data_IF_576602221883
#
_entry.id   IF_576602221883
#
_cell.length_a   1.000
_cell.length_b   1.000
_cell.length_c   1.000
_cell.angle_alpha   90.00
_cell.angle_beta   90.00
_cell.angle_gamma   90.00
#
_symmetry.space_group_name_H-M   'P 1'
#
loop_
_entity.id
_entity.type
_entity.pdbx_description
1 polymer ?
#
# COMPACT_ATOMS: atom_id res chain seq x y z
N UNK A 1 -8.32 -14.34 -11.55
CA UNK A 1 -7.80 -13.73 -10.03
C UNK A 1 -9.91 -14.01 -9.41
N UNK A 2 -9.49 -14.89 -8.33
CA UNK A 2 -11.01 -15.54 -7.82
C UNK A 2 -10.80 -15.00 -6.25
N UNK A 3 -10.20 -14.60 -5.50
CA UNK A 3 -9.69 -14.13 -4.27
C UNK A 3 -8.07 -13.19 -3.77
N UNK A 4 -8.63 -12.98 -2.85
CA UNK A 4 -7.34 -11.70 -2.68
C UNK A 4 -6.93 -12.07 -1.28
N UNK A 5 -5.59 -11.40 -1.06
CA UNK A 5 -4.50 -11.28 0.39
C UNK A 5 -4.92 -9.77 0.51
N UNK A 6 -5.32 -9.46 1.54
CA UNK A 6 -5.38 -8.31 1.96
C UNK A 6 -4.21 -7.75 3.04
N UNK A 7 -3.31 -6.94 2.70
CA UNK A 7 -2.37 -6.48 3.99
C UNK A 7 -2.17 -5.08 4.52
N UNK A 8 -1.91 -4.99 5.63
CA UNK A 8 -1.81 -3.67 5.93
C UNK A 8 -0.75 -3.78 7.01
N UNK A 9 0.69 -3.30 6.54
CA UNK A 9 2.20 -3.13 7.45
C UNK A 9 1.76 -2.01 8.23
N UNK A 10 2.30 -2.23 9.19
CA UNK A 10 1.98 -1.20 10.82
C UNK A 10 3.15 -1.17 11.07
N UNK A 11 3.80 0.28 11.65
CA UNK A 11 4.76 0.23 12.55
C UNK A 11 4.21 1.14 13.46
N UNK A 12 3.97 1.26 14.96
CA UNK A 12 3.79 2.17 16.10
C UNK A 12 2.42 3.27 15.78
N UNK A 13 1.65 3.05 13.97
CA UNK A 13 0.40 4.10 14.22
C UNK A 13 -0.71 3.56 14.43
N UNK A 14 -0.64 3.27 15.83
CA UNK A 14 -1.78 2.32 16.13
C UNK A 14 -3.33 3.14 15.98
N UNK A 15 -3.13 4.24 16.49
CA UNK A 15 -5.13 4.72 16.04
C UNK A 15 -5.40 4.95 14.63
N UNK A 16 -3.97 5.10 13.74
CA UNK A 16 -4.32 5.07 12.16
C UNK A 16 -4.75 3.77 11.71
N UNK A 17 -4.12 3.16 12.06
CA UNK A 17 -4.23 1.51 12.28
C UNK A 17 -5.86 0.85 12.44
N UNK A 18 -5.96 0.96 13.45
CA UNK A 18 -7.35 0.72 13.64
C UNK A 18 -8.51 1.21 13.29
N UNK A 19 -8.51 2.54 12.60
CA UNK A 19 -9.44 2.79 11.79
C UNK A 19 -9.41 2.30 10.61
N UNK A 20 -7.74 2.00 9.81
CA UNK A 20 -7.70 1.63 8.39
C UNK A 20 -8.21 0.11 8.86
N UNK A 21 -8.37 -0.78 9.98
CA UNK A 21 -8.51 -2.18 10.29
C UNK A 21 -10.20 -2.36 10.18
N UNK A 22 -10.68 -0.89 11.17
CA UNK A 22 -12.48 -0.76 10.68
C UNK A 22 -13.12 -0.62 9.65
N UNK A 23 -12.15 -0.32 8.56
CA UNK A 23 -12.32 0.09 7.13
C UNK A 23 -12.91 -0.65 6.53
N UNK A 24 -11.61 -1.69 6.30
CA UNK A 24 -10.99 -3.09 5.81
C UNK A 24 -12.47 -3.85 6.38
N UNK A 25 -12.53 -4.01 7.44
CA UNK A 25 -13.57 -5.16 8.03
C UNK A 25 -14.88 -5.08 7.58
N UNK A 26 -15.47 -3.62 7.64
CA UNK A 26 -16.68 -3.36 7.47
C UNK A 26 -16.64 -3.13 6.01
N UNK A 27 -15.65 -3.09 4.72
CA UNK A 27 -15.93 -3.28 3.38
C UNK A 27 -17.22 -4.16 2.81
N UNK A 28 -17.34 -3.91 1.51
CA UNK A 28 -18.54 -5.14 1.22
C UNK A 28 -18.16 -5.70 -0.08
N UNK A 29 -17.11 -6.45 0.66
CA UNK A 29 -16.10 -7.19 -0.38
C UNK A 29 -16.87 -8.52 -1.04
N UNK A 30 -17.04 -9.30 -2.29
CA UNK A 30 -17.71 -10.13 -2.29
C UNK A 30 -16.64 -11.29 -2.91
N UNK A 31 -15.70 -11.08 -2.63
CA UNK A 31 -14.64 -12.54 -3.65
C UNK A 31 -14.26 -12.62 -1.95
N UNK A 32 -13.60 -13.56 -2.14
CA UNK A 32 -12.64 -14.97 -0.86
C UNK A 32 -11.76 -14.10 -0.92
N UNK A 33 -11.50 -13.66 0.97
CA UNK A 33 -10.15 -13.10 1.12
C UNK A 33 -9.69 -13.45 2.06
N UNK A 34 -8.07 -12.90 2.66
CA UNK A 34 -7.92 -13.09 4.10
C UNK A 34 -7.40 -11.86 4.02
N UNK A 35 -7.18 -11.32 5.53
CA UNK A 35 -6.76 -9.73 5.69
C UNK A 35 -5.45 -10.45 6.92
N UNK A 36 -4.38 -9.73 6.62
CA UNK A 36 -3.89 -9.84 7.40
C UNK A 36 -2.76 -8.27 7.94
N UNK A 37 -3.02 -8.34 9.41
CA UNK A 37 -1.76 -6.88 10.02
C UNK A 37 -0.68 -7.39 10.15
N UNK A 38 0.53 -6.67 9.24
CA UNK A 38 2.20 -7.07 9.77
C UNK A 38 2.79 -6.01 10.67
N UNK A 39 2.58 -6.56 12.18
CA UNK A 39 3.53 -5.64 12.80
C UNK A 39 4.57 -5.31 12.60
N UNK A 40 6.04 -4.54 12.10
CA UNK A 40 6.86 -4.10 11.86
C UNK A 40 7.80 -3.64 13.17
N UNK A 41 7.95 -4.45 14.46
CA UNK A 41 8.42 -4.21 15.76
C UNK A 41 8.07 -2.74 16.05
N UNK A 42 6.53 -2.83 15.96
CA UNK A 42 6.09 -1.76 17.10
C UNK A 42 6.61 -2.04 18.36
N UNK A 43 6.25 -0.91 19.61
CA UNK A 43 6.87 -0.57 20.84
C UNK A 43 5.70 -2.00 21.56
N UNK A 44 6.45 -2.16 22.72
CA UNK A 44 5.59 -3.47 23.54
C UNK A 44 4.13 -2.60 23.71
N UNK A 45 4.03 -1.31 24.00
CA UNK A 45 2.70 -0.92 24.37
C UNK A 45 1.85 -1.44 23.04
N UNK A 46 1.92 -0.38 21.90
CA UNK A 46 1.42 -0.48 20.43
C UNK A 46 1.39 -1.77 20.14
N UNK A 47 2.07 -2.41 20.11
CA UNK A 47 1.63 -4.32 19.62
C UNK A 47 0.42 -4.86 20.78
N UNK A 48 0.36 -4.87 22.20
CA UNK A 48 -0.30 -5.45 22.78
C UNK A 48 -1.55 -4.61 22.58
N UNK A 49 -1.64 -3.36 22.22
CA UNK A 49 -3.04 -2.59 21.75
C UNK A 49 -3.24 -3.46 20.12
N UNK A 50 -2.60 -3.71 19.42
CA UNK A 50 -2.99 -3.72 17.85
C UNK A 50 -2.90 -5.15 18.01
N UNK A 51 -2.69 -6.21 18.85
CA UNK A 51 -3.69 -7.56 19.33
C UNK A 51 -4.52 -7.50 19.66
N UNK A 52 -5.05 -6.18 20.84
CA UNK A 52 -6.77 -5.90 21.44
C UNK A 52 -7.68 -5.76 20.43
N UNK A 53 -7.41 -5.20 19.20
CA UNK A 53 -8.14 -3.96 18.80
C UNK A 53 -8.24 -5.43 17.29
N UNK A 54 -6.76 -6.06 16.81
CA UNK A 54 -7.18 -6.92 15.99
C UNK A 54 -8.42 -8.16 16.11
N UNK A 55 -8.24 -8.61 17.32
CA UNK A 55 -8.66 -10.00 18.20
C UNK A 55 -10.75 -9.17 18.05
N UNK A 56 -10.59 -8.04 18.72
CA UNK A 56 -12.05 -7.39 18.36
C UNK A 56 -12.31 -7.57 16.98
N UNK A 57 -12.22 -6.78 16.37
CA UNK A 57 -12.18 -7.12 14.50
C UNK A 57 -11.73 -8.34 14.20
N UNK A 58 -11.62 -9.65 14.75
CA UNK A 58 -11.07 -11.02 13.86
C UNK A 58 -10.36 -10.98 12.59
N UNK A 59 -9.35 -9.66 13.07
CA UNK A 59 -8.27 -9.82 11.98
C UNK A 59 -7.06 -10.63 12.38
N UNK A 60 -6.50 -11.41 11.69
CA UNK A 60 -4.82 -11.38 11.66
C UNK A 60 -3.80 -10.83 11.69
N UNK A 61 -2.75 -11.06 12.96
CA UNK A 61 -2.11 -10.15 13.02
C UNK A 61 -0.52 -10.85 13.13
N UNK A 62 0.08 -10.70 12.22
CA UNK A 62 1.48 -11.30 12.24
C UNK A 62 2.83 -10.17 12.69
N UNK A 63 3.25 -10.40 13.70
CA UNK A 63 4.77 -9.97 14.42
C UNK A 63 5.83 -10.42 13.61
N UNK A 64 6.67 -9.33 12.89
CA UNK A 64 7.64 -9.56 12.26
C UNK A 64 9.21 -9.97 12.87
N UNK A 65 8.64 -9.70 14.61
CA UNK A 65 10.32 -9.74 15.46
C UNK A 65 10.07 -11.43 15.35
N UNK A 66 9.14 -12.49 15.05
CA UNK A 66 8.79 -14.05 15.17
C UNK A 66 9.38 -14.49 14.02
N UNK A 67 9.95 -13.74 12.87
CA UNK A 67 10.19 -14.12 11.15
C UNK A 67 11.37 -13.46 10.77
N UNK A 68 11.98 -12.86 11.47
CA UNK A 68 13.34 -11.71 10.99
C UNK A 68 13.76 -11.19 12.23
N UNK A 69 14.73 -11.40 12.17
CA UNK A 69 15.74 -10.53 13.25
C UNK A 69 16.20 -9.14 12.59
N UNK A 70 15.63 -8.61 11.57
CA UNK A 70 16.37 -7.95 10.28
C UNK A 70 15.07 -6.26 11.11
N UNK A 71 16.00 -5.20 11.51
CA UNK A 71 15.69 -3.96 12.27
C UNK A 71 14.44 -3.80 10.96
N UNK A 72 13.56 -2.92 11.71
CA UNK A 72 12.64 -2.09 10.76
C UNK A 72 13.41 -0.88 10.03
N UNK A 73 12.83 -0.81 8.96
CA UNK A 73 12.07 -0.77 8.20
C UNK A 73 12.01 -2.46 7.25
N UNK A 74 11.52 -3.59 7.74
CA UNK A 74 10.56 -4.14 6.77
C UNK A 74 9.88 -4.66 5.11
N UNK A 75 9.65 -4.02 5.09
CA UNK A 75 8.42 -3.44 4.38
C UNK A 75 8.75 -4.51 3.05
N UNK A 76 9.69 -4.87 2.70
CA UNK A 76 10.11 -5.44 1.32
C UNK A 76 9.99 -6.78 1.73
N UNK A 77 9.91 -7.62 3.10
CA UNK A 77 10.62 -8.19 3.47
C UNK A 77 8.79 -8.77 3.44
N UNK A 78 7.54 -8.42 3.99
CA UNK A 78 6.42 -8.44 3.86
C UNK A 78 5.96 -8.63 2.54
N UNK A 79 6.58 -7.89 1.37
CA UNK A 79 6.24 -7.67 -0.11
C UNK A 79 6.34 -9.05 -0.88
N UNK A 80 7.47 -9.24 -0.29
CA UNK A 80 8.46 -10.90 -1.38
C UNK A 80 7.61 -12.23 -0.38
N UNK A 81 7.18 -11.74 1.16
CA UNK A 81 6.63 -12.99 1.77
C UNK A 81 4.90 -13.15 1.31
N UNK A 82 4.52 -11.88 0.81
CA UNK A 82 2.99 -11.97 0.34
C UNK A 82 2.95 -12.18 -1.04
N UNK A 83 3.88 -11.88 -1.50
CA UNK A 83 3.77 -11.70 -3.56
C UNK A 83 3.66 -13.86 -3.09
N UNK A 84 4.73 -14.07 -2.83
CA UNK A 84 5.02 -15.68 -2.44
C UNK A 84 3.82 -16.16 -2.49
N UNK A 85 2.79 -16.21 -1.26
CA UNK A 85 1.86 -16.50 -0.59
C UNK A 85 0.59 -16.43 -1.56
N UNK A 86 0.67 -15.16 -2.65
CA UNK A 86 -0.77 -14.58 -3.44
C UNK A 86 -0.58 -15.49 -4.65
N UNK A 87 0.45 -15.51 -5.14
CA UNK A 87 1.35 -16.71 -6.17
C UNK A 87 1.00 -18.21 -6.06
N UNK A 88 0.75 -18.76 -5.16
CA UNK A 88 0.32 -20.15 -4.49
C UNK A 88 -1.31 -20.32 -4.86
N UNK A 89 -1.84 -19.53 -4.54
CA UNK A 89 -3.51 -19.07 -4.61
C UNK A 89 -4.44 -18.71 -5.72
N UNK A 90 -3.46 -18.31 -6.69
CA UNK A 90 -3.57 -17.38 -7.83
C UNK A 90 -4.02 -16.17 -7.18
N UNK A 91 -4.17 -15.59 -5.99
CA UNK A 91 -4.56 -14.57 -5.52
C UNK A 91 -4.45 -12.97 -5.88
N UNK A 92 -5.32 -11.78 -6.31
CA UNK A 92 -4.38 -10.35 -5.82
C UNK A 92 -4.20 -10.05 -4.74
N UNK A 93 -3.02 -9.32 -4.92
CA UNK A 93 -2.25 -8.75 -3.34
C UNK A 93 -3.22 -7.58 -2.90
N UNK A 94 -3.77 -6.86 -2.86
CA UNK A 94 -4.51 -6.06 -2.25
C UNK A 94 -3.59 -5.31 -0.65
N UNK A 95 -2.92 -3.96 -1.15
CA UNK A 95 -2.10 -3.47 -0.08
C UNK A 95 -3.18 -2.43 0.52
N UNK A 96 -3.72 -1.80 1.62
CA UNK A 96 -3.85 -1.04 2.27
C UNK A 96 -2.89 -0.27 3.36
N UNK A 97 -2.51 0.70 3.46
CA UNK A 97 -1.23 1.56 4.00
C UNK A 97 -2.18 1.45 5.52
N UNK A 98 -1.31 1.54 6.61
CA UNK A 98 -1.57 1.70 7.97
C UNK A 98 -2.65 3.32 8.79
N UNK A 99 -2.37 3.86 7.50
CA UNK A 99 -2.79 5.10 7.71
C UNK A 99 -4.30 5.45 6.41
N UNK A 100 -4.75 4.53 5.73
CA UNK A 100 -5.56 4.95 5.21
C UNK A 100 -6.84 4.04 5.45
N UNK A 101 -7.92 5.14 4.99
CA UNK A 101 -9.54 5.06 5.07
C UNK A 101 -10.11 4.36 3.99
N UNK A 102 -10.57 3.51 3.73
CA UNK A 102 -11.58 3.16 2.48
C UNK A 102 -12.30 3.01 2.51
N UNK A 103 -13.81 3.68 1.67
CA UNK A 103 -14.99 3.27 1.37
C UNK A 103 -15.62 2.14 1.45
N UNK A 104 -17.17 1.59 2.23
CA UNK A 104 -16.93 0.33 2.27
C UNK A 104 -17.27 0.09 0.58
N UNK A 105 -17.24 0.41 -0.61
CA UNK A 105 -17.30 -0.07 -1.65
C UNK A 105 -16.03 -0.17 -2.35
N UNK A 106 -15.02 0.39 -1.78
CA UNK A 106 -13.59 0.99 -2.40
C UNK A 106 -13.25 -0.32 -3.32
N UNK A 107 -13.10 -1.68 -2.06
CA UNK A 107 -11.87 -2.60 -2.54
C UNK A 107 -12.58 -3.48 -3.46
N UNK A 108 -14.43 -3.60 -3.08
CA UNK A 108 -14.80 -4.19 -4.62
C UNK A 108 -14.60 -3.70 -5.98
N UNK A 109 -15.08 -2.59 -6.10
CA UNK A 109 -14.94 -1.63 -7.42
C UNK A 109 -13.36 -1.65 -7.20
N UNK A 110 -12.06 -2.01 -6.88
CA UNK A 110 -10.72 -2.02 -6.96
C UNK A 110 -10.72 -2.90 -7.75
N UNK A 111 -11.10 -4.69 -6.92
CA UNK A 111 -11.34 -5.62 -8.09
C UNK A 111 -12.08 -6.06 -9.16
N UNK A 112 -12.88 -5.46 -9.27
CA UNK A 112 -14.02 -5.24 -10.35
C UNK A 112 -13.24 -4.66 -11.62
N UNK A 113 -12.63 -3.27 -10.83
CA UNK A 113 -11.74 -2.33 -12.00
C UNK A 113 -11.15 -3.28 -12.69
N UNK A 114 -9.73 -3.85 -11.55
CA UNK A 114 -8.64 -4.44 -12.08
C UNK A 114 -9.24 -5.90 -13.24
N UNK A 115 -10.02 -6.50 -12.54
CA UNK A 115 -10.85 -7.32 -13.32
C UNK A 115 -11.25 -7.51 -14.78
N UNK A 116 -12.19 -6.09 -14.93
CA UNK A 116 -12.49 -5.65 -16.02
C UNK A 116 -11.97 -5.40 -17.17
N UNK A 117 -10.34 -5.02 -16.89
CA UNK A 117 -9.18 -4.18 -17.64
C UNK A 117 -8.13 -5.70 -17.87
N UNK A 118 -8.32 -5.50 -18.96
CA UNK A 118 -7.03 -6.73 -19.88
C UNK A 118 -5.98 -6.00 -19.27
N UNK A 119 -4.82 -6.89 -18.83
CA UNK A 119 -3.56 -6.66 -19.26
C UNK A 119 -3.65 -5.76 -17.65
N UNK A 120 -3.98 -5.66 -16.98
CA UNK A 120 -4.21 -4.98 -15.55
C UNK A 120 -3.04 -5.21 -14.61
N UNK A 121 -2.17 -4.46 -14.04
CA UNK A 121 -0.98 -5.00 -13.25
C UNK A 121 -0.98 -4.39 -12.13
N UNK A 122 -1.52 -2.82 -11.93
CA UNK A 122 -1.67 -2.17 -10.63
C UNK A 122 -2.71 -1.56 -11.23
N UNK A 123 -4.24 -1.74 -9.77
CA UNK A 123 -5.23 -1.33 -10.02
C UNK A 123 -5.32 -0.08 -8.53
N UNK A 124 -5.15 1.09 -8.71
CA UNK A 124 -4.85 1.42 -7.37
C UNK A 124 -5.83 3.15 -7.18
N UNK A 125 -6.28 3.09 -5.74
CA UNK A 125 -7.25 4.19 -5.69
C UNK A 125 -6.60 5.41 -4.97
N UNK A 126 -7.06 6.51 -5.60
CA UNK A 126 -6.46 7.98 -5.52
C UNK A 126 -6.59 8.37 -4.15
N UNK A 127 -5.46 9.05 -3.22
CA UNK A 127 -5.61 9.07 -1.80
C UNK A 127 -6.32 10.82 -1.91
N UNK A 128 -6.57 11.20 -0.84
CA UNK A 128 -7.70 12.48 -0.55
C UNK A 128 -6.87 13.04 1.48
N UNK A 129 -7.21 13.84 1.06
CA UNK A 129 -7.32 14.52 2.43
C UNK A 129 -8.56 14.53 3.31
N UNK A 130 -8.75 15.69 4.27
CA UNK A 130 -10.31 15.44 5.55
C UNK A 130 -11.17 16.47 4.50
N UNK A 131 -10.81 17.25 3.78
CA UNK A 131 -11.37 17.97 2.47
C UNK A 131 -11.98 17.54 1.67
N UNK A 132 -11.80 16.14 0.83
CA UNK A 132 -11.59 15.44 -0.19
C UNK A 132 -11.20 15.95 -1.35
N UNK A 133 -9.61 16.64 -1.37
CA UNK A 133 -8.47 17.22 -2.30
C UNK A 133 -7.56 15.95 -2.53
N UNK A 134 -7.07 15.69 -3.94
CA UNK A 134 -6.08 15.07 -4.28
C UNK A 134 -5.16 15.47 -2.96
N UNK A 135 -4.26 14.36 -2.66
CA UNK A 135 -3.11 14.90 -1.67
C UNK A 135 -1.92 13.54 -1.79
N UNK A 136 -0.58 13.83 -0.88
CA UNK A 136 0.46 12.86 -1.66
C UNK A 136 -0.23 11.68 -1.57
N UNK A 137 0.13 10.39 -1.97
CA UNK A 137 1.33 10.61 -3.19
C UNK A 137 0.74 11.22 -4.66
N UNK A 138 -0.33 11.34 -4.44
CA UNK A 138 -0.78 11.24 -6.08
C UNK A 138 -1.29 12.96 -6.70
N UNK A 139 -0.55 13.88 -6.25
CA UNK A 139 -0.40 14.98 -6.68
C UNK A 139 -0.24 15.75 -7.52
N UNK A 140 -0.39 14.63 -8.56
CA UNK A 140 0.07 14.95 -10.26
C UNK A 140 -1.25 14.12 -10.95
N UNK A 141 -1.89 14.05 -10.33
CA UNK A 141 -3.18 13.80 -10.35
C UNK A 141 -4.61 14.46 -10.20
N UNK A 142 -3.98 15.88 -9.57
CA UNK A 142 -4.85 17.04 -9.34
C UNK A 142 -5.34 17.40 -11.02
N UNK A 143 -7.08 18.12 -10.78
CA UNK A 143 -7.46 18.45 -11.83
C UNK A 143 -7.97 16.59 -12.89
N UNK A 144 -7.91 15.43 -12.26
CA UNK A 144 -8.56 14.59 -12.59
C UNK A 144 -9.49 13.73 -12.08
N UNK A 145 -10.41 14.43 -10.89
CA UNK A 145 -11.03 13.87 -10.17
C UNK A 145 -12.30 13.32 -10.89
N UNK A 146 -12.24 11.89 -10.14
CA UNK A 146 -13.30 11.22 -10.83
C UNK A 146 -13.19 10.38 -11.91
N UNK A 147 -12.08 11.00 -12.67
CA UNK A 147 -11.72 10.11 -14.35
C UNK A 147 -10.45 9.07 -13.90
N UNK A 148 -10.98 7.79 -14.02
CA UNK A 148 -9.89 6.77 -14.07
C UNK A 148 -9.39 6.61 -15.34
N UNK A 149 -8.07 6.18 -15.46
CA UNK A 149 -7.46 6.08 -16.21
C UNK A 149 -5.91 5.65 -16.20
N UNK A 150 -5.39 5.07 -17.66
CA UNK A 150 -3.74 4.33 -17.44
C UNK A 150 -2.59 4.85 -16.96
N UNK A 151 -2.04 4.99 -16.16
CA UNK A 151 -1.25 5.55 -15.25
C UNK A 151 0.03 5.15 -15.79
N UNK A 152 0.96 6.19 -16.97
CA UNK A 152 1.84 5.63 -17.20
C UNK A 152 3.36 6.20 -15.65
N UNK A 153 2.92 6.66 -14.25
CA UNK A 153 3.42 7.41 -13.72
C UNK A 153 3.74 6.15 -12.31
N UNK A 154 4.25 6.65 -11.46
CA UNK A 154 3.91 5.06 -10.54
C UNK A 154 2.02 5.02 -9.82
N UNK A 155 2.10 3.98 -9.54
CA UNK A 155 1.03 3.93 -8.50
C UNK A 155 1.63 3.45 -7.49
N UNK A 156 1.01 4.38 -6.37
CA UNK A 156 1.56 3.94 -4.51
C UNK A 156 0.56 3.21 -3.89
N UNK A 157 1.16 2.50 -2.81
CA UNK A 157 0.22 1.16 -2.52
C UNK A 157 -0.12 1.55 -0.79
N UNK A 158 -0.20 3.10 -1.03
CA UNK A 158 -1.56 3.11 -0.21
C UNK A 158 -2.81 2.18 0.03
N UNK A 159 -3.26 2.70 -1.21
CA UNK A 159 -4.24 1.65 -1.85
C UNK A 159 -4.53 0.66 -2.67
N UNK A 160 -3.73 -0.52 -3.33
CA UNK A 160 -3.52 -0.97 -4.31
C UNK A 160 -3.73 -2.30 -4.19
N UNK A 161 -4.33 -2.64 -5.46
CA UNK A 161 -4.42 -4.04 -6.26
C UNK A 161 -3.33 -4.26 -6.95
N UNK A 162 -2.48 -5.47 -6.70
CA UNK A 162 -1.83 -5.91 -7.45
C UNK A 162 -2.18 -7.24 -8.29
N UNK A 163 -1.99 -7.33 -8.97
CA UNK A 163 -2.99 -8.40 -10.10
C UNK A 163 -1.72 -10.03 -10.05
N UNK A 164 -2.24 -11.37 -9.96
CA UNK A 164 -1.93 -12.22 -10.44
C UNK A 164 -0.70 -12.20 -11.60
N UNK A 165 -1.11 -11.23 -12.71
CA UNK A 165 -0.44 -11.45 -14.10
C UNK A 165 1.17 -10.18 -13.64
N UNK A 166 0.89 -9.11 -12.75
CA UNK A 166 1.82 -8.78 -12.14
C UNK A 166 2.91 -9.29 -11.21
N UNK A 167 2.33 -9.90 -10.64
CA UNK A 167 3.00 -10.89 -9.39
C UNK A 167 3.70 -11.89 -9.99
N UNK A 168 2.74 -12.49 -10.78
CA UNK A 168 3.84 -13.94 -11.73
C UNK A 168 5.22 -12.70 -12.80
N UNK A 169 4.91 -11.71 -13.35
CA UNK A 169 5.70 -10.75 -13.97
C UNK A 169 6.78 -10.36 -13.08
N UNK A 170 6.58 -10.00 -12.38
CA UNK A 170 7.84 -8.91 -10.98
C UNK A 170 8.22 -9.95 -10.24
N UNK A 171 9.62 -10.29 -10.57
CA UNK A 171 10.16 -10.44 -9.23
C UNK A 171 10.50 -9.44 -8.38
N UNK A 172 9.86 -9.88 -7.12
CA UNK A 172 10.22 -8.81 -5.76
C UNK A 172 11.81 -9.75 -5.16
N UNK A 173 12.23 -10.36 -5.52
CA UNK A 173 13.60 -10.71 -5.05
C UNK A 173 14.70 -10.17 -5.46
N UNK A 174 14.12 -9.68 -6.59
CA UNK A 174 15.16 -8.42 -7.57
C UNK A 174 15.12 -6.96 -6.29
N UNK A 175 14.16 -6.60 -5.79
CA UNK A 175 14.61 -5.63 -5.20
C UNK A 175 15.24 -5.03 -4.34
N UNK A 176 15.64 -3.86 -4.14
CA UNK A 176 17.21 -3.69 -3.70
C UNK A 176 16.44 -3.41 -2.30
N UNK A 177 16.98 -3.90 -1.50
CA UNK A 177 16.72 -3.40 0.10
C UNK A 177 17.59 -2.36 0.62
N UNK A 178 18.52 -1.84 -0.25
CA UNK A 178 18.67 -0.12 0.23
C UNK A 178 17.64 0.83 -0.36
N UNK A 179 16.57 0.61 -1.42
CA UNK A 179 15.71 1.49 -1.57
C UNK A 179 14.49 1.64 -1.17
N UNK A 180 13.97 2.86 -1.21
CA UNK A 180 12.56 3.00 -0.81
C UNK A 180 11.26 2.89 -1.27
N UNK A 181 11.71 2.79 -2.51
CA UNK A 181 10.35 3.18 -3.70
C UNK A 181 9.85 2.21 -4.51
N UNK A 182 9.76 0.72 -3.56
CA UNK A 182 9.54 0.20 -3.99
C UNK A 182 8.09 0.15 -5.22
N UNK A 183 6.92 0.87 -4.56
CA UNK A 183 5.89 1.29 -5.58
C UNK A 183 6.05 1.95 -6.30
N UNK A 184 7.09 2.67 -7.11
CA UNK A 184 7.62 3.58 -7.95
C UNK A 184 8.71 2.14 -8.62
N UNK A 185 9.34 1.79 -8.23
CA UNK A 185 9.84 0.35 -8.95
C UNK A 185 9.04 -0.68 -9.57
N UNK A 186 8.11 -1.23 -9.02
CA UNK A 186 7.26 -2.48 -9.25
C UNK A 186 6.18 -1.40 -10.45
N UNK A 187 6.16 -0.34 -10.43
CA UNK A 187 4.86 0.24 -11.42
C UNK A 187 5.35 0.16 -12.83
N UNK A 188 7.05 0.53 -12.67
CA UNK A 188 7.87 0.95 -13.95
C UNK A 188 8.12 -0.69 -14.63
N UNK A 189 8.13 -1.93 -13.64
CA UNK A 189 8.37 -3.18 -14.04
C UNK A 189 7.50 -3.56 -14.77
N UNK A 190 6.19 -3.40 -13.90
CA UNK A 190 4.63 -3.62 -14.40
C UNK A 190 4.56 -3.34 -16.00
N UNK A 191 4.76 -2.25 -16.59
CA UNK A 191 4.64 -1.12 -17.53
C UNK A 191 6.04 -1.81 -18.42
N UNK A 192 6.74 -2.46 -18.45
CA UNK A 192 7.85 -3.03 -18.70
C UNK A 192 7.55 -4.34 -19.17
N UNK A 193 6.63 -5.06 -18.30
CA UNK A 193 6.36 -6.25 -18.68
C UNK A 193 5.19 -6.16 -19.70
N UNK A 194 4.95 -5.23 -20.19
CA UNK A 194 3.69 -4.97 -20.93
C UNK A 194 1.85 -4.86 -20.41
N UNK A 195 2.06 -4.78 -18.56
CA UNK A 195 0.76 -4.54 -18.37
C UNK A 195 0.56 -3.12 -17.77
N UNK A 196 -0.93 -2.80 -17.81
CA UNK A 196 -0.95 -1.30 -17.72
C UNK A 196 -1.75 -1.01 -15.98
N UNK A 197 -1.46 0.19 -15.64
CA UNK A 197 -1.75 0.39 -14.12
C UNK A 197 -2.52 1.76 -13.89
N UNK A 198 -3.74 1.24 -13.45
CA UNK A 198 -4.88 2.29 -13.50
C UNK A 198 -4.81 3.15 -11.83
N UNK A 199 -4.88 3.78 -12.22
CA UNK A 199 -5.08 5.21 -11.48
C UNK A 199 -7.13 5.37 -11.37
N UNK A 200 -7.48 4.82 -9.91
CA UNK A 200 -8.70 5.19 -9.74
C UNK A 200 -9.06 6.35 -9.14
N UNK A 201 -9.34 7.57 -10.06
CA UNK A 201 -9.71 9.05 -9.57
C UNK A 201 -11.27 9.41 -9.32
N UNK A 202 -11.77 8.12 -9.39
CA UNK A 202 -13.41 7.73 -9.03
C UNK A 202 -13.66 6.88 -7.49
N UNK A 203 -12.39 6.68 -7.01
CA UNK A 203 -12.10 5.88 -6.02
C UNK A 203 -11.55 6.59 -5.32
N UNK A 204 -11.36 7.57 -4.21
CA UNK A 204 -10.93 8.08 -3.45
C UNK A 204 -10.84 7.68 -1.73
N UNK A 205 -9.56 7.57 -1.65
CA UNK A 205 -9.29 6.76 0.20
C UNK A 205 -9.08 7.82 0.59
N UNK A 206 -9.58 8.36 1.75
CA UNK A 206 -8.96 8.75 2.90
C UNK A 206 -7.23 8.31 3.25
N UNK A 207 -6.57 9.28 2.80
CA UNK A 207 -5.15 9.40 3.61
C UNK A 207 -4.11 10.47 4.34
N UNK A 208 -4.22 9.83 5.70
CA UNK A 208 -3.88 10.73 7.10
C UNK A 208 -2.13 10.65 6.87
N UNK A 209 -1.38 11.20 5.84
CA UNK A 209 -0.23 10.99 5.89
C UNK A 209 0.71 11.06 7.15
N UNK A 210 1.02 10.32 8.35
CA UNK A 210 2.02 10.00 9.03
C UNK A 210 3.59 9.98 9.16
N UNK A 211 4.32 10.70 9.74
CA UNK A 211 5.77 11.05 9.69
C UNK A 211 6.56 9.79 10.21
N UNK A 212 6.27 8.41 9.66
CA UNK A 212 7.42 7.64 10.44
C UNK A 212 8.91 7.79 10.00
N UNK A 213 8.83 8.90 8.97
CA UNK A 213 10.50 9.99 8.11
C UNK A 213 10.64 10.81 8.19
N UNK A 214 11.16 11.22 9.84
CA UNK A 214 10.98 12.95 9.93
C UNK A 214 11.44 13.37 8.56
N UNK A 215 12.85 12.96 7.85
CA UNK A 215 13.58 13.72 6.84
C UNK A 215 12.51 13.85 5.81
N UNK A 216 10.82 13.02 5.83
CA UNK A 216 9.92 13.57 5.13
C UNK A 216 9.25 14.70 4.92
N UNK A 217 8.93 15.14 6.04
CA UNK A 217 8.59 16.32 7.18
C UNK A 217 9.36 17.64 6.46
N UNK A 218 10.60 17.30 6.54
CA UNK A 218 11.55 18.48 6.27
C UNK A 218 10.94 18.63 4.72
N UNK A 219 10.23 18.34 3.95
CA UNK A 219 9.58 19.01 2.44
C UNK A 219 8.58 20.14 3.04
N UNK A 220 7.81 20.13 3.76
CA UNK A 220 6.64 20.61 4.24
C UNK A 220 7.15 21.78 5.09
N UNK A 221 8.40 21.80 6.18
CA UNK A 221 8.60 22.25 7.11
C UNK A 221 10.37 23.13 6.51
N UNK A 222 10.87 22.49 5.56
CA UNK A 222 12.07 23.55 5.38
C UNK A 222 12.48 22.77 4.15
N UNK A 223 11.77 23.15 3.14
CA UNK A 223 12.10 22.23 1.58
C UNK A 223 13.97 22.75 1.51
N UNK A 224 14.54 23.55 1.52
CA UNK A 224 16.10 23.32 0.96
C UNK A 224 16.77 22.49 1.80
N UNK A 225 16.68 22.18 3.21
CA UNK A 225 17.21 21.00 3.69
C UNK A 225 16.53 19.88 3.74
N UNK A 226 15.51 19.58 3.13
CA UNK A 226 14.87 18.23 2.41
C UNK A 226 15.73 18.23 0.94
N UNK A 227 15.91 18.97 -0.08
CA UNK A 227 16.44 18.72 -1.05
C UNK A 227 17.78 18.55 -1.04
N UNK A 228 18.51 19.71 -0.05
CA UNK A 228 19.73 19.20 0.24
C UNK A 228 20.29 17.72 0.73
N UNK A 229 19.44 17.29 1.47
CA UNK A 229 19.48 15.86 2.27
C UNK A 229 19.03 14.78 1.52
N UNK A 230 18.37 14.85 0.65
CA UNK A 230 17.79 14.25 -0.76
C UNK A 230 19.26 14.01 -1.34
N UNK A 231 19.90 15.22 -1.90
CA UNK A 231 20.34 15.13 -2.69
C UNK A 231 22.23 14.61 -1.91
N UNK A 232 21.80 14.74 -0.89
CA UNK A 232 23.85 14.72 -0.56
C UNK A 232 23.80 12.76 0.03
N UNK A 233 22.28 12.02 0.35
CA UNK A 233 22.21 11.20 1.00
C UNK A 233 21.81 10.07 -0.10
N UNK A 234 21.34 10.42 -1.12
CA UNK A 234 21.33 10.05 -2.77
C UNK A 234 19.46 9.27 -2.37
N UNK A 235 18.76 9.38 -1.54
CA UNK A 235 17.25 9.68 -1.25
C UNK A 235 16.29 9.35 -2.50
N UNK A 236 15.69 8.74 -3.01
CA UNK A 236 15.34 8.92 -4.44
C UNK A 236 16.14 8.52 -5.70
N UNK A 237 17.13 8.06 -5.99
CA UNK A 237 17.90 7.28 -6.70
C UNK A 237 17.12 5.81 -7.01
N UNK A 238 16.06 5.58 -7.84
CA UNK A 238 15.51 4.57 -8.14
C UNK A 238 16.33 4.02 -9.00
#
# INVERSE_FOLDING_TARGET
>A
MQQLLIITPVKDSIDHTVRTMEAVVQSELNVPHRYVVFNDNSTPENTARLHTEAARLGVEVVDLATLTDHPSPNYLFVLRRCRKEALVDDAGLLIVESDVTVQRDTLQKLFDGATARPNCGIAAAVTVDEEGKINYPYLYARGKEGQDYDCKKHCSFCCSLLTPALLKACDFDRLDDSKNWFDVTISHDSLAAGLHNYLFCSLPVLHRPHGSRPWKQLKYTNPIKYYWTKWTKGFDKI
#
